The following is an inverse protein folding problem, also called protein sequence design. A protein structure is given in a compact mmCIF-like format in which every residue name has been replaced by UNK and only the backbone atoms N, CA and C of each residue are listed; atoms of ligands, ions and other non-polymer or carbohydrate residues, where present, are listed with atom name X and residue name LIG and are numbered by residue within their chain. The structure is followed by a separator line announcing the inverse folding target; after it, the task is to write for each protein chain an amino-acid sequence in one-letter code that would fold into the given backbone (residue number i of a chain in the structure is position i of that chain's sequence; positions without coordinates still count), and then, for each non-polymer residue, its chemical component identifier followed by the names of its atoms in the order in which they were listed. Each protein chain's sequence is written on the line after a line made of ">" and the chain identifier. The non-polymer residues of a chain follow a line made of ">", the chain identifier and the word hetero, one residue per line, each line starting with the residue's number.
data_IF_059839101857
#
_entry.id   IF_059839101857
#
_cell.length_a   1.000
_cell.length_b   1.000
_cell.length_c   1.000
_cell.angle_alpha   90.00
_cell.angle_beta   90.00
_cell.angle_gamma   90.00
#
_symmetry.space_group_name_H-M   'P 1'
#
loop_
_entity.id
_entity.type
_entity.pdbx_description
1 polymer ?
#
# COMPACT_ATOMS: atom_id res chain seq x y z
N UNK A 1 -19.68 -12.08 2.32
CA UNK A 1 -18.12 -10.46 1.91
C UNK A 1 -17.30 -10.19 2.89
N UNK A 2 -17.10 -10.58 3.71
CA UNK A 2 -15.81 -10.32 5.00
C UNK A 2 -15.01 -11.94 5.07
N UNK A 3 -15.57 -13.06 4.55
CA UNK A 3 -14.92 -14.48 4.76
C UNK A 3 -14.10 -14.30 3.74
N UNK A 4 -14.39 -13.43 2.46
CA UNK A 4 -13.32 -13.04 1.10
C UNK A 4 -12.42 -12.31 1.17
N UNK A 5 -12.28 -11.32 2.25
CA UNK A 5 -11.59 -10.29 2.45
C UNK A 5 -10.39 -10.51 3.43
N UNK A 6 -10.71 -11.69 4.17
CA UNK A 6 -9.91 -12.33 5.12
C UNK A 6 -8.85 -13.50 4.78
N UNK A 7 -9.79 -13.85 3.20
CA UNK A 7 -8.63 -14.98 2.32
C UNK A 7 -7.76 -14.40 1.70
N UNK A 8 -7.25 -12.84 1.48
CA UNK A 8 -6.16 -12.25 1.12
C UNK A 8 -5.73 -10.81 1.92
N UNK A 9 -4.62 -11.87 3.45
CA UNK A 9 -5.09 -10.72 4.45
C UNK A 9 -4.02 -9.37 3.91
N UNK A 10 -3.00 -9.93 3.35
CA UNK A 10 -1.85 -9.02 2.78
C UNK A 10 -2.70 -7.71 1.92
N UNK A 11 -3.26 -7.81 0.97
CA UNK A 11 -4.25 -6.85 0.41
C UNK A 11 -5.66 -6.43 1.47
N UNK A 12 -5.81 -6.90 2.37
CA UNK A 12 -6.75 -6.44 3.52
C UNK A 12 -5.86 -5.34 4.17
N UNK A 13 -4.52 -6.00 4.42
CA UNK A 13 -3.93 -5.32 5.24
C UNK A 13 -3.75 -3.64 4.53
N UNK A 14 -3.13 -3.93 3.17
CA UNK A 14 -2.88 -2.83 2.45
C UNK A 14 -4.20 -1.67 2.19
N UNK A 15 -5.16 -2.45 1.95
CA UNK A 15 -6.26 -1.85 1.87
C UNK A 15 -6.53 -0.64 3.33
N UNK A 16 -6.09 -1.53 4.59
CA UNK A 16 -7.18 -0.80 5.22
C UNK A 16 -5.74 0.70 6.01
N UNK A 17 -4.97 0.41 5.41
CA UNK A 17 -3.41 1.26 5.70
C UNK A 17 -4.10 2.27 5.14
N UNK A 18 -3.80 2.17 3.58
CA UNK A 18 -4.27 2.97 2.52
C UNK A 18 -5.39 3.97 2.76
N UNK A 19 -6.40 3.39 2.89
CA UNK A 19 -7.79 4.06 3.20
C UNK A 19 -7.60 5.00 4.53
N UNK A 20 -7.10 4.31 5.74
CA UNK A 20 -7.09 5.55 7.37
C UNK A 20 -6.31 6.65 6.33
N UNK A 21 -5.06 6.48 6.03
CA UNK A 21 -4.01 7.27 6.13
C UNK A 21 -4.66 8.30 4.36
N UNK A 22 -4.97 7.93 3.66
CA UNK A 22 -5.77 8.89 2.74
C UNK A 22 -6.78 9.72 3.47
N UNK A 23 -8.28 9.25 3.86
CA UNK A 23 -9.33 9.63 4.71
C UNK A 23 -8.62 10.86 5.42
N UNK A 24 -7.16 10.20 6.66
CA UNK A 24 -6.81 11.52 7.59
C UNK A 24 -6.48 12.10 6.36
N UNK A 25 -5.51 12.14 5.40
CA UNK A 25 -4.57 13.10 4.57
C UNK A 25 -5.90 14.14 3.99
N UNK A 26 -7.06 13.70 3.63
CA UNK A 26 -7.82 14.63 2.92
C UNK A 26 -8.55 14.99 3.92
N UNK A 27 -9.06 14.66 4.88
CA UNK A 27 -10.31 15.67 6.03
C UNK A 27 -9.65 15.67 7.13
N UNK A 28 -8.23 15.76 7.19
CA UNK A 28 -7.26 16.12 8.48
C UNK A 28 -6.10 16.56 8.36
N UNK A 29 -5.92 16.88 7.00
CA UNK A 29 -3.92 17.72 6.81
C UNK A 29 -3.80 17.82 7.88
N UNK A 30 -4.05 19.23 8.25
CA UNK A 30 -3.74 19.32 10.09
C UNK A 30 -2.89 18.76 10.64
N UNK A 31 -3.72 17.37 10.84
CA UNK A 31 -3.14 16.25 11.96
C UNK A 31 -1.93 15.67 11.34
N UNK A 32 -2.08 15.27 10.13
CA UNK A 32 -0.77 14.80 9.87
C UNK A 32 0.73 15.91 9.76
N UNK A 33 0.32 17.36 9.29
CA UNK A 33 1.03 18.00 9.10
C UNK A 33 1.93 18.29 11.16
N UNK A 34 1.00 18.34 11.83
CA UNK A 34 1.40 18.40 13.32
C UNK A 34 2.09 17.31 14.05
N UNK A 35 1.58 16.12 13.39
CA UNK A 35 2.39 14.63 14.19
C UNK A 35 3.55 14.48 13.27
N UNK A 36 3.82 14.57 12.15
CA UNK A 36 4.71 14.30 11.08
C UNK A 36 5.76 15.91 11.77
N UNK A 37 5.76 16.67 11.90
CA UNK A 37 6.74 18.16 11.95
C UNK A 37 6.97 18.80 10.79
N UNK A 38 5.89 18.63 9.61
CA UNK A 38 6.07 18.84 7.87
C UNK A 38 6.05 20.33 7.82
N UNK A 39 6.41 20.68 7.34
CA UNK A 39 6.19 21.88 6.35
C UNK A 39 5.48 21.40 4.92
N UNK A 40 4.53 20.95 4.68
CA UNK A 40 4.12 20.27 3.39
C UNK A 40 2.51 21.21 3.30
N UNK A 41 2.54 21.64 2.26
CA UNK A 41 1.11 22.32 1.78
C UNK A 41 -0.02 21.16 2.03
N UNK A 42 -0.76 21.46 2.68
CA UNK A 42 -2.58 21.33 2.89
C UNK A 42 -2.67 20.38 1.63
N UNK A 43 -2.78 21.03 0.13
CA UNK A 43 -3.11 20.97 -0.93
C UNK A 43 -2.12 19.76 -1.45
N UNK A 44 -1.40 19.69 -1.28
CA UNK A 44 -0.13 18.78 -1.57
C UNK A 44 -0.14 17.49 -1.17
N UNK A 45 -0.91 17.18 0.37
CA UNK A 45 -1.45 16.48 1.44
C UNK A 45 -2.45 15.61 1.04
N UNK A 46 -3.43 16.60 0.92
CA UNK A 46 -5.11 16.02 0.44
C UNK A 46 -4.66 15.48 -1.05
N UNK A 47 -4.04 16.00 -1.84
CA UNK A 47 -3.34 15.05 -3.49
C UNK A 47 -3.05 13.24 -2.85
N UNK A 48 -1.88 13.35 -2.30
CA UNK A 48 -1.28 12.12 -1.57
C UNK A 48 -2.19 11.27 -1.38
N UNK A 49 -3.31 12.26 -0.15
CA UNK A 49 -4.55 11.15 0.55
C UNK A 49 -5.55 10.81 -1.01
N UNK A 50 -6.01 11.60 -1.55
CA UNK A 50 -6.12 10.66 -2.87
C UNK A 50 -5.61 9.35 -3.71
N UNK A 51 -4.29 9.75 -3.52
CA UNK A 51 -3.68 8.68 -4.34
C UNK A 51 -3.75 7.32 -3.43
N UNK A 52 -3.68 7.85 -2.08
CA UNK A 52 -3.69 6.57 -1.13
C UNK A 52 -5.22 5.77 -1.00
N UNK A 53 -6.36 6.68 -1.26
CA UNK A 53 -7.34 6.18 -1.53
C UNK A 53 -7.85 5.55 -2.57
N UNK A 54 -7.31 6.16 -3.77
CA UNK A 54 -6.99 5.42 -5.00
C UNK A 54 -6.12 3.94 -5.20
N UNK A 55 -5.23 3.61 -4.25
CA UNK A 55 -4.36 2.23 -4.13
C UNK A 55 -5.73 1.09 -2.56
N UNK A 56 -6.49 2.10 -1.93
CA UNK A 56 -7.07 1.02 -1.24
C UNK A 56 -7.76 0.69 -1.93
N UNK A 57 -9.16 1.72 -2.75
CA UNK A 57 -9.88 0.93 -3.64
C UNK A 57 -8.81 -0.52 -4.70
N UNK A 58 -7.75 0.19 -5.71
CA UNK A 58 -7.54 -1.21 -6.22
C UNK A 58 -7.33 -2.06 -5.51
N UNK A 59 -6.72 -2.06 -4.30
CA UNK A 59 -6.78 -3.14 -3.68
C UNK A 59 -7.55 -4.28 -2.88
N UNK A 60 -8.64 -3.41 -2.33
CA UNK A 60 -10.18 -4.44 -2.25
C UNK A 60 -11.00 -4.77 -3.32
N UNK A 61 -10.73 -4.06 -4.84
CA UNK A 61 -11.29 -4.73 -6.21
C UNK A 61 -10.21 -5.83 -6.54
N UNK A 62 -9.14 -6.24 -6.20
CA UNK A 62 -8.17 -7.00 -6.79
C UNK A 62 -8.24 -8.09 -5.80
N UNK A 63 -8.95 -8.26 -4.44
CA UNK A 63 -9.71 -8.96 -3.79
C UNK A 63 -10.65 -9.73 -4.62
N UNK A 64 -11.19 -9.25 -5.23
CA UNK A 64 -12.31 -9.66 -5.53
C UNK A 64 -12.37 -10.00 -7.37
N UNK A 65 -11.73 -9.40 -7.77
CA UNK A 65 -10.84 -10.23 -9.38
C UNK A 65 -10.38 -11.19 -8.84
N UNK A 66 -8.89 -11.34 -7.86
CA UNK A 66 -8.16 -13.02 -8.04
C UNK A 66 -9.47 -13.70 -7.31
N UNK A 67 -10.40 -13.71 -6.64
CA UNK A 67 -11.22 -14.66 -6.03
C UNK A 67 -12.30 -14.89 -6.87
N UNK A 68 -12.53 -14.45 -8.50
CA UNK A 68 -13.37 -14.70 -9.44
C UNK A 68 -13.05 -15.39 -10.68
N UNK A 69 -11.22 -15.01 -10.97
CA UNK A 69 -10.87 -15.49 -11.95
C UNK A 69 -10.66 -16.83 -11.83
N UNK A 70 -10.47 -17.43 -13.17
CA UNK A 70 -9.88 -18.63 -13.22
C UNK A 70 -8.34 -18.82 -13.03
N UNK A 71 -7.64 -17.72 -13.41
CA UNK A 71 -5.97 -17.82 -13.27
C UNK A 71 -5.64 -17.31 -11.90
N UNK A 72 -6.21 -17.64 -11.09
CA UNK A 72 -5.86 -17.22 -9.76
C UNK A 72 -4.05 -17.00 -9.52
N UNK A 73 -3.74 -17.27 -9.96
CA UNK A 73 -2.36 -17.50 -9.34
C UNK A 73 -1.35 -16.54 -10.13
N UNK A 74 -1.84 -16.28 -11.49
CA UNK A 74 -1.37 -14.87 -12.42
C UNK A 74 -1.82 -13.84 -11.87
N UNK A 75 -3.39 -13.79 -11.40
CA UNK A 75 -3.80 -12.63 -11.06
C UNK A 75 -3.58 -12.12 -9.84
N UNK A 76 -3.33 -13.06 -8.73
CA UNK A 76 -2.52 -12.58 -7.62
C UNK A 76 -1.13 -12.61 -7.48
N UNK A 77 -0.21 -12.70 -8.55
CA UNK A 77 1.43 -12.43 -8.99
C UNK A 77 1.01 -11.34 -9.35
N UNK A 78 0.27 -10.39 -10.48
CA UNK A 78 0.01 -9.49 -11.28
C UNK A 78 0.15 -8.52 -10.21
N UNK A 79 -1.37 -8.62 -9.07
CA UNK A 79 -1.87 -7.72 -8.16
C UNK A 79 -0.36 -7.39 -7.43
N UNK A 80 0.18 -8.58 -6.79
CA UNK A 80 1.12 -8.38 -5.60
C UNK A 80 2.36 -7.49 -6.21
N UNK A 81 2.73 -7.89 -7.41
CA UNK A 81 3.71 -7.08 -8.07
C UNK A 81 3.61 -5.70 -8.48
N UNK A 82 2.28 -4.86 -8.63
CA UNK A 82 1.80 -3.75 -8.78
C UNK A 82 2.18 -3.36 -7.32
N UNK A 83 1.47 -4.14 -6.45
CA UNK A 83 1.90 -3.42 -4.95
C UNK A 83 3.07 -3.20 -4.63
N UNK A 84 4.13 -4.31 -4.67
CA UNK A 84 5.16 -4.23 -4.76
C UNK A 84 5.69 -2.91 -4.63
N UNK A 85 5.67 -2.99 -5.99
CA UNK A 85 6.42 -1.88 -7.09
C UNK A 85 6.02 -0.12 -5.96
N UNK A 86 4.80 -0.20 -5.93
CA UNK A 86 3.80 0.71 -5.24
C UNK A 86 4.78 1.54 -4.03
N UNK A 87 4.62 0.15 -3.43
CA UNK A 87 5.23 0.30 -1.64
C UNK A 87 6.54 0.77 -1.79
N UNK A 88 7.49 -0.13 -2.73
CA UNK A 88 8.61 0.15 -2.76
C UNK A 88 9.06 1.62 -2.98
N UNK A 89 8.80 2.21 -4.21
CA UNK A 89 9.13 3.74 -4.67
C UNK A 89 8.22 4.52 -3.71
N UNK A 90 7.27 4.13 -3.04
CA UNK A 90 7.03 5.17 -2.43
C UNK A 90 8.33 4.98 -0.56
N UNK A 91 8.73 3.35 -0.20
CA UNK A 91 9.35 3.84 0.63
C UNK A 91 10.72 4.61 0.41
N UNK A 92 11.28 4.45 -1.05
CA UNK A 92 12.24 5.27 -1.29
C UNK A 92 12.36 6.64 -1.27
N UNK A 93 10.99 7.18 -1.74
CA UNK A 93 10.67 8.50 -2.06
C UNK A 93 10.51 8.70 -0.78
N UNK A 94 10.07 8.40 -0.07
CA UNK A 94 9.45 9.15 2.01
C UNK A 94 10.98 8.87 2.67
N UNK A 95 12.11 7.79 1.81
CA UNK A 95 13.02 7.67 2.77
C UNK A 95 13.57 8.66 2.43
N UNK A 96 14.23 9.27 1.07
CA UNK A 96 14.68 10.73 0.73
C UNK A 96 13.98 11.69 1.32
N UNK A 97 13.38 12.02 1.06
CA UNK A 97 12.13 13.10 1.74
C UNK A 97 12.80 13.20 3.56
N UNK A 98 12.59 11.82 4.08
CA UNK A 98 13.18 12.07 5.28
C UNK A 98 14.75 12.35 5.91
N UNK A 99 15.49 12.00 4.80
CA UNK A 99 16.81 12.17 4.84
C UNK A 99 17.20 13.47 4.25
N UNK A 100 16.64 14.10 4.07
CA UNK A 100 16.82 15.46 3.50
C UNK A 100 15.96 16.62 4.52
N UNK A 101 15.55 16.20 5.34
CA UNK A 101 14.40 16.52 6.55
C UNK A 101 12.95 17.38 6.20
N UNK A 102 12.82 16.93 5.05
CA UNK A 102 11.18 17.67 4.81
C UNK A 102 10.38 16.66 5.16
N UNK A 103 10.34 15.36 5.74
CA UNK A 103 9.01 15.06 6.39
C UNK A 103 9.82 14.12 7.40
N UNK A 104 8.91 13.22 8.10
CA UNK A 104 9.82 12.12 9.28
C UNK A 104 9.33 10.86 8.82
N UNK A 105 10.05 9.73 9.52
CA UNK A 105 10.20 8.81 8.89
C UNK A 105 9.10 7.74 8.49
N UNK A 106 7.73 8.47 9.19
CA UNK A 106 6.99 7.46 9.50
C UNK A 106 6.43 6.60 8.09
N UNK A 107 5.99 7.80 7.48
CA UNK A 107 6.03 6.78 5.84
C UNK A 107 6.74 6.28 5.43
N UNK A 108 7.92 6.03 5.53
CA UNK A 108 9.03 5.01 4.96
C UNK A 108 8.44 3.37 5.67
N UNK A 109 8.14 3.93 7.23
CA UNK A 109 8.04 3.02 8.15
C UNK A 109 7.14 1.93 8.14
N UNK A 110 5.85 3.11 7.47
CA UNK A 110 4.62 2.22 7.29
C UNK A 110 4.80 1.41 5.80
N UNK A 111 5.23 1.96 4.81
CA UNK A 111 5.04 1.41 3.60
C UNK A 111 6.71 0.07 3.23
N UNK A 112 7.47 0.17 4.24
CA UNK A 112 8.56 -0.57 3.99
C UNK A 112 8.20 -1.90 4.26
N UNK A 113 7.74 -2.18 5.41
CA UNK A 113 7.20 -3.69 5.72
C UNK A 113 5.81 -4.25 4.73
N UNK A 114 4.93 -3.49 4.35
CA UNK A 114 4.38 -3.63 2.93
C UNK A 114 4.69 -4.04 1.39
N UNK A 115 5.98 -3.37 1.06
CA UNK A 115 7.21 -3.86 0.40
C UNK A 115 7.79 -4.93 0.44
N UNK A 116 7.98 -5.42 1.71
CA UNK A 116 9.07 -6.36 1.76
C UNK A 116 8.17 -7.73 2.13
N UNK A 117 7.25 -7.38 2.85
CA UNK A 117 5.49 -8.81 2.30
C UNK A 117 4.86 -9.21 1.25
N UNK A 118 5.00 -8.32 0.09
CA UNK A 118 4.25 -8.13 -0.83
C UNK A 118 5.69 -9.25 -1.90
N UNK A 119 7.09 -8.43 -1.83
CA UNK A 119 8.24 -9.45 -2.03
C UNK A 119 8.12 -10.88 -1.56
N UNK A 120 7.91 -11.35 -0.16
CA UNK A 120 7.93 -12.42 0.17
C UNK A 120 7.29 -13.46 -0.19
N UNK A 121 5.83 -12.68 -0.73
CA UNK A 121 4.47 -13.53 -1.63
C UNK A 121 4.97 -14.13 -2.21
N UNK A 122 5.54 -12.76 -3.09
CA UNK A 122 5.92 -13.10 -4.63
C UNK A 122 6.71 -14.37 -4.89
N UNK A 123 7.63 -13.75 -4.08
CA UNK A 123 8.85 -15.17 -3.83
C UNK A 123 8.16 -16.61 -3.46
N UNK A 124 7.61 -16.97 -2.54
CA UNK A 124 7.09 -17.81 -2.44
C UNK A 124 5.84 -18.55 -3.25
N UNK A 125 5.12 -17.28 -4.04
CA UNK A 125 4.17 -18.11 -4.83
C UNK A 125 4.83 -18.88 -6.36
N UNK A 126 6.39 -17.89 -6.55
CA UNK A 126 7.05 -18.55 -7.78
C UNK A 126 7.67 -19.81 -7.27
N UNK A 127 8.11 -20.32 -6.21
CA UNK A 127 8.62 -21.25 -5.56
C UNK A 127 8.08 -22.44 -5.68
N UNK A 128 6.18 -22.20 -5.30
CA UNK A 128 5.06 -23.23 -5.46
C UNK A 128 4.90 -23.91 -6.87
N UNK A 129 5.11 -22.55 -7.53
CA UNK A 129 4.01 -22.61 -9.33
C UNK A 129 5.56 -24.08 -9.13
N UNK A 130 6.96 -23.98 -9.07
CA UNK A 130 8.63 -24.88 -9.71
C UNK A 130 7.85 -26.16 -9.09
N UNK A 131 7.20 -26.36 -8.24
CA UNK A 131 7.13 -27.78 -7.78
C UNK A 131 5.94 -28.81 -8.15
N UNK A 132 5.35 -28.25 -8.64
CA UNK A 132 3.76 -28.42 -9.48
C UNK A 132 4.51 -29.27 -10.66
#
# INVERSE_FOLDING_TARGET
>A
MFNKIIAQPLLALNFAIELTLGLTMVIFPGLIINLGGVDISEVLLRTCGMLALAVATFSILSIFFILNTTEKHKAKDFVYLNLFIFNLALTIGLLYAALTGEISYLGAIVHAPLALAFAVSLYLNYHKAKQK
#
